data_IF_983702369302
#
_entry.id   IF_983702369302
#
_cell.length_a   1.000
_cell.length_b   1.000
_cell.length_c   1.000
_cell.angle_alpha   90.00
_cell.angle_beta   90.00
_cell.angle_gamma   90.00
#
_symmetry.space_group_name_H-M   'P 1'
#
loop_
_entity.id
_entity.type
_entity.pdbx_description
1 polymer ?
#
# COMPACT_ATOMS: atom_id res chain seq x y z
N UNK A 1 55.57 -36.60 -33.90
CA UNK A 1 55.34 -36.24 -32.57
C UNK A 1 54.91 -35.14 -32.24
N UNK A 2 53.49 -34.67 -31.85
CA UNK A 2 52.70 -33.30 -31.23
C UNK A 2 51.42 -34.12 -31.14
N UNK A 3 51.32 -34.01 -29.40
CA UNK A 3 49.70 -33.87 -29.07
C UNK A 3 49.33 -32.69 -28.74
N UNK A 4 47.81 -32.66 -29.40
CA UNK A 4 47.09 -32.05 -29.16
C UNK A 4 45.80 -32.31 -28.05
N UNK A 5 46.11 -32.17 -26.96
CA UNK A 5 44.82 -31.97 -25.96
C UNK A 5 43.24 -30.80 -26.40
N UNK A 6 42.31 -31.42 -27.05
CA UNK A 6 41.53 -30.32 -27.31
C UNK A 6 40.19 -30.87 -25.88
N UNK A 7 40.49 -30.21 -25.48
CA UNK A 7 39.83 -29.90 -24.11
C UNK A 7 37.84 -30.34 -24.64
N UNK A 8 37.09 -30.45 -23.86
CA UNK A 8 35.40 -30.60 -24.18
C UNK A 8 35.10 -29.70 -22.78
N UNK A 9 34.55 -28.35 -23.79
CA UNK A 9 33.71 -27.64 -22.76
C UNK A 9 32.49 -27.81 -22.49
N UNK A 10 32.02 -28.41 -21.26
CA UNK A 10 30.65 -28.52 -21.02
C UNK A 10 29.91 -26.91 -20.74
N UNK A 11 29.48 -26.40 -21.25
CA UNK A 11 28.56 -25.67 -20.94
C UNK A 11 27.58 -26.12 -20.50
N UNK A 12 27.73 -25.85 -18.74
CA UNK A 12 26.36 -25.90 -18.14
C UNK A 12 25.51 -24.60 -18.06
N UNK A 13 24.72 -24.76 -19.03
CA UNK A 13 23.39 -23.72 -18.93
C UNK A 13 22.51 -23.91 -17.85
N UNK A 14 22.66 -23.38 -16.96
CA UNK A 14 22.66 -22.27 -15.81
C UNK A 14 21.06 -22.10 -15.91
N UNK A 15 20.18 -22.76 -15.28
CA UNK A 15 18.76 -21.50 -15.59
C UNK A 15 18.66 -20.44 -14.64
N UNK A 16 18.74 -19.64 -15.43
CA UNK A 16 18.38 -18.16 -14.69
C UNK A 16 17.16 -18.14 -14.48
N UNK A 17 16.91 -18.86 -13.35
CA UNK A 17 15.70 -18.71 -12.40
C UNK A 17 15.73 -17.48 -11.91
N UNK A 18 14.76 -16.34 -13.38
CA UNK A 18 14.37 -15.04 -13.00
C UNK A 18 13.29 -14.93 -11.60
N UNK A 19 13.54 -15.70 -10.64
CA UNK A 19 12.77 -15.30 -9.64
C UNK A 19 13.25 -14.00 -8.71
N UNK A 20 12.39 -12.90 -9.76
CA UNK A 20 12.09 -11.56 -8.80
C UNK A 20 11.27 -12.24 -7.72
N UNK A 21 11.52 -12.42 -6.19
CA UNK A 21 11.03 -12.71 -4.98
C UNK A 21 10.34 -11.47 -5.04
N UNK A 22 8.92 -11.05 -5.72
CA UNK A 22 8.23 -9.90 -5.32
C UNK A 22 8.02 -9.88 -3.79
N UNK A 23 8.53 -8.87 -3.18
CA UNK A 23 7.48 -8.74 -1.68
C UNK A 23 6.52 -8.55 -1.68
N UNK A 24 5.45 -9.52 -1.20
CA UNK A 24 3.99 -9.33 -1.48
C UNK A 24 3.98 -9.28 0.09
N UNK A 25 3.12 -8.15 0.56
CA UNK A 25 2.98 -8.24 2.21
C UNK A 25 0.93 -8.46 1.77
N UNK A 26 0.76 -9.58 2.59
CA UNK A 26 -0.38 -10.25 3.08
C UNK A 26 -1.21 -9.96 4.33
N UNK A 27 -2.47 -9.22 3.95
CA UNK A 27 -3.02 -8.44 5.30
C UNK A 27 -3.31 -9.69 6.31
N UNK A 28 -3.47 -9.33 7.68
CA UNK A 28 -3.51 -10.36 8.88
C UNK A 28 -5.23 -10.77 8.71
N UNK A 29 -5.95 -10.22 7.96
CA UNK A 29 -7.39 -9.47 7.94
C UNK A 29 -7.54 -10.53 6.24
N UNK A 30 -6.63 -11.02 5.58
CA UNK A 30 -6.92 -11.57 4.59
C UNK A 30 -7.08 -10.92 3.71
N UNK A 31 -8.20 -9.62 3.78
CA UNK A 31 -8.74 -8.85 2.91
C UNK A 31 -7.76 -8.39 1.69
N UNK A 32 -6.85 -8.11 1.85
CA UNK A 32 -5.52 -7.43 0.70
C UNK A 32 -4.43 -8.05 0.76
N UNK A 33 -4.16 -7.55 -0.41
CA UNK A 33 -2.17 -7.50 -0.32
C UNK A 33 -2.00 -6.08 -1.47
N UNK A 34 -0.57 -6.66 -1.47
CA UNK A 34 0.29 -5.54 -2.39
C UNK A 34 1.70 -6.15 -2.19
N UNK A 35 1.94 -5.21 -3.55
CA UNK A 35 3.92 -5.48 -3.57
C UNK A 35 4.72 -3.84 -2.70
N UNK A 36 5.18 -4.69 -1.85
CA UNK A 36 5.70 -3.77 -0.98
C UNK A 36 7.02 -3.07 -1.78
N UNK A 37 7.55 -2.09 -1.28
CA UNK A 37 9.22 -1.94 -2.26
C UNK A 37 9.88 -2.72 -1.08
N UNK A 38 10.95 -3.00 -1.95
CA UNK A 38 12.05 -4.01 -1.62
C UNK A 38 12.71 -3.73 -0.46
N UNK A 39 12.71 -2.28 -0.54
CA UNK A 39 14.02 -1.97 1.15
C UNK A 39 13.18 -1.11 2.29
N UNK A 40 11.23 -1.41 1.93
CA UNK A 40 10.66 -0.86 2.80
C UNK A 40 10.44 -2.53 3.56
N UNK A 41 10.22 -1.77 5.34
CA UNK A 41 10.07 -3.11 5.97
C UNK A 41 8.81 -2.46 6.36
N UNK A 42 7.68 -3.81 6.90
CA UNK A 42 6.85 -3.27 8.39
C UNK A 42 7.08 -3.45 9.72
N UNK A 43 7.08 -2.07 9.81
CA UNK A 43 7.29 -1.91 11.12
C UNK A 43 5.73 -1.57 12.05
N UNK A 44 5.56 -2.19 13.21
CA UNK A 44 4.05 -1.86 13.91
C UNK A 44 4.87 -1.04 15.38
N UNK A 45 4.81 0.48 14.86
CA UNK A 45 4.42 1.01 16.35
C UNK A 45 3.27 1.67 16.34
N UNK A 46 1.85 1.28 16.10
CA UNK A 46 0.59 2.31 15.79
C UNK A 46 -0.50 0.78 16.31
N UNK A 47 -1.07 0.99 17.22
CA UNK A 47 -2.83 -0.04 17.39
C UNK A 47 -3.46 -0.28 17.04
N UNK A 48 -3.74 0.75 16.23
CA UNK A 48 -5.10 0.97 15.45
C UNK A 48 -4.58 1.28 13.86
N UNK A 49 -3.42 0.72 13.14
CA UNK A 49 -3.16 0.26 11.74
C UNK A 49 -3.24 -1.26 11.64
N UNK A 50 -3.98 -1.67 10.45
CA UNK A 50 -3.42 -3.23 10.46
C UNK A 50 -2.22 -3.55 10.04
N UNK A 51 -1.38 -2.63 9.51
CA UNK A 51 -0.48 -2.32 8.62
C UNK A 51 0.53 -1.12 8.71
N UNK A 52 1.50 -0.92 9.07
CA UNK A 52 3.04 0.03 9.17
C UNK A 52 3.58 -0.43 7.86
N UNK A 53 4.40 0.40 7.12
CA UNK A 53 5.54 0.00 6.28
C UNK A 53 6.30 0.97 5.92
N UNK A 54 7.51 1.24 6.27
CA UNK A 54 8.63 2.78 6.24
C UNK A 54 9.60 2.55 5.21
N UNK A 55 9.88 3.21 5.12
CA UNK A 55 12.12 3.46 4.43
C UNK A 55 12.55 3.39 5.40
N UNK A 56 13.51 2.91 4.27
CA UNK A 56 15.06 2.28 5.02
C UNK A 56 15.51 3.53 6.81
N UNK A 57 14.75 4.67 6.11
CA UNK A 57 15.57 5.71 6.91
C UNK A 57 14.16 6.34 7.97
N UNK A 58 13.27 5.43 8.03
CA UNK A 58 12.05 5.44 9.32
C UNK A 58 10.96 6.23 9.07
N UNK A 59 9.95 5.52 9.85
CA UNK A 59 8.67 6.51 9.47
C UNK A 59 8.65 7.82 9.59
N UNK A 60 9.73 8.56 10.21
CA UNK A 60 9.82 10.12 9.96
C UNK A 60 10.01 10.45 8.83
N UNK A 61 10.75 9.90 7.64
CA UNK A 61 11.03 10.19 6.32
C UNK A 61 10.45 9.94 5.62
N UNK A 62 9.24 8.63 5.66
CA UNK A 62 8.55 8.45 4.89
C UNK A 62 7.63 7.01 5.36
N UNK A 63 6.18 6.91 5.56
CA UNK A 63 5.64 5.49 5.71
C UNK A 63 4.06 5.32 4.91
N UNK A 64 4.37 4.24 5.08
CA UNK A 64 2.46 3.88 4.39
C UNK A 64 1.40 3.38 5.77
N UNK A 65 0.70 3.86 5.86
CA UNK A 65 0.24 2.67 6.89
C UNK A 65 -1.53 2.59 6.30
N UNK A 66 -2.13 1.47 6.87
CA UNK A 66 -3.01 0.69 6.70
C UNK A 66 -3.84 0.75 7.27
N UNK A 67 -5.66 1.04 7.21
CA UNK A 67 -6.38 1.09 8.61
C UNK A 67 -7.75 0.76 7.87
N UNK A 68 -8.28 -0.03 8.90
CA UNK A 68 -9.00 -0.69 8.72
C UNK A 68 -10.14 -0.18 10.25
N UNK A 69 -11.15 -0.21 9.43
CA UNK A 69 -12.35 0.17 10.24
C UNK A 69 -13.80 0.19 9.56
N UNK A 70 -14.89 0.55 10.73
CA UNK A 70 -16.24 0.36 10.28
C UNK A 70 -16.71 2.07 9.68
N UNK A 71 -17.38 1.93 8.48
CA UNK A 71 -17.56 3.21 7.93
C UNK A 71 -18.45 4.00 8.40
N UNK A 72 -17.89 4.97 8.63
CA UNK A 72 -19.05 6.40 8.42
C UNK A 72 -19.86 6.93 8.12
N UNK A 73 -20.56 6.61 6.72
CA UNK A 73 -21.41 6.45 5.93
C UNK A 73 -21.07 6.09 4.62
N UNK A 74 -20.77 7.29 3.59
CA UNK A 74 -20.23 7.70 2.22
C UNK A 74 -18.61 7.45 2.66
N UNK A 75 -17.86 7.25 1.35
CA UNK A 75 -17.00 7.36 1.46
C UNK A 75 -16.12 9.13 1.75
N UNK A 76 -16.91 9.87 1.28
CA UNK A 76 -17.27 11.26 1.77
C UNK A 76 -17.01 11.44 2.96
N UNK A 77 -17.91 10.50 3.78
CA UNK A 77 -18.24 10.53 5.54
C UNK A 77 -17.23 10.11 5.88
N UNK A 78 -16.46 9.45 5.26
CA UNK A 78 -15.25 8.72 6.23
C UNK A 78 -13.88 9.82 5.99
N UNK A 79 -13.74 10.50 4.48
CA UNK A 79 -13.35 11.61 4.72
C UNK A 79 -13.21 12.78 5.26
N UNK A 80 -14.35 12.87 5.56
CA UNK A 80 -14.78 14.31 6.11
C UNK A 80 -14.84 14.13 8.32
N UNK A 81 -14.84 12.71 8.29
CA UNK A 81 -14.66 12.14 10.06
C UNK A 81 -13.17 12.26 10.29
N UNK A 82 -11.80 11.56 9.10
CA UNK A 82 -10.59 11.44 9.07
C UNK A 82 -10.12 13.30 9.28
N UNK A 83 -10.48 13.88 7.95
CA UNK A 83 -10.17 15.34 8.21
C UNK A 83 -10.69 16.41 8.39
N UNK A 84 -11.73 16.37 9.04
CA UNK A 84 -12.75 17.59 9.02
C UNK A 84 -12.78 18.36 10.44
N UNK A 85 -11.55 18.18 11.11
CA UNK A 85 -10.86 18.74 12.05
C UNK A 85 -9.87 19.29 11.60
N UNK A 86 -9.41 20.41 13.06
CA UNK A 86 -8.36 21.64 12.76
C UNK A 86 -7.07 21.06 12.63
N UNK A 87 -6.43 21.52 11.85
CA UNK A 87 -5.02 21.28 11.27
C UNK A 87 -4.71 20.33 10.28
N UNK A 88 -5.83 20.26 9.38
CA UNK A 88 -5.49 19.40 8.00
C UNK A 88 -5.99 20.67 6.75
N UNK A 89 -5.58 20.37 5.95
CA UNK A 89 -5.77 21.59 4.60
C UNK A 89 -6.12 20.56 3.28
N UNK A 90 -7.02 19.92 3.20
CA UNK A 90 -7.68 19.39 2.04
C UNK A 90 -7.37 19.90 0.89
N UNK A 91 -6.36 19.13 0.07
CA UNK A 91 -6.09 19.73 -1.41
C UNK A 91 -6.82 19.42 -2.77
N UNK A 92 -7.05 18.30 -2.76
CA UNK A 92 -7.94 17.18 -3.39
C UNK A 92 -8.90 16.52 -2.92
N UNK A 93 -9.92 15.94 -3.89
CA UNK A 93 -10.64 14.82 -3.77
C UNK A 93 -11.19 14.25 -4.99
N UNK A 94 -10.66 13.01 -5.22
CA UNK A 94 -11.04 12.39 -6.25
C UNK A 94 -11.43 10.56 -6.64
N UNK A 95 -12.36 10.49 -7.12
CA UNK A 95 -12.94 9.16 -7.13
C UNK A 95 -11.63 8.51 -8.04
N UNK A 96 -11.39 6.70 -7.52
CA UNK A 96 -10.22 6.24 -8.33
C UNK A 96 -10.70 5.07 -8.46
N UNK A 97 -10.20 4.03 -9.03
CA UNK A 97 -10.36 2.72 -8.95
C UNK A 97 -9.04 1.83 -8.22
N UNK A 98 -8.85 0.99 -7.41
CA UNK A 98 -8.26 0.49 -6.50
C UNK A 98 -8.66 -0.68 -6.50
N UNK A 99 -7.97 -1.73 -7.37
CA UNK A 99 -8.17 -2.79 -8.10
C UNK A 99 -9.79 -3.17 -8.86
N UNK A 100 -10.73 -3.54 -8.18
CA UNK A 100 -12.05 -3.11 -8.34
C UNK A 100 -13.23 -2.50 -7.82
N UNK A 101 -12.27 -1.57 -6.86
CA UNK A 101 -13.37 -1.18 -5.72
C UNK A 101 -13.31 0.69 -6.16
N UNK A 102 -14.03 1.41 -6.16
CA UNK A 102 -14.26 2.63 -6.09
C UNK A 102 -14.37 3.18 -4.66
N UNK A 103 -13.00 3.86 -5.27
CA UNK A 103 -12.44 4.36 -3.52
C UNK A 103 -11.92 6.21 -3.95
N UNK A 104 -11.69 6.59 -2.81
CA UNK A 104 -12.09 8.65 -2.44
C UNK A 104 -10.21 8.61 -2.44
N UNK A 105 -9.94 8.78 -3.18
CA UNK A 105 -8.45 9.59 -3.14
C UNK A 105 -8.30 11.26 -2.77
N UNK A 106 -7.97 11.11 -0.94
CA UNK A 106 -7.67 12.67 -1.23
C UNK A 106 -6.49 13.09 -0.27
N UNK A 107 -5.95 13.88 -1.11
CA UNK A 107 -4.64 14.92 -0.80
C UNK A 107 -4.70 15.68 0.65
N UNK A 108 -4.07 15.51 1.41
CA UNK A 108 -3.98 16.82 2.32
C UNK A 108 -2.81 17.04 2.95
N UNK A 109 -2.78 18.51 3.07
CA UNK A 109 -1.15 18.58 4.21
C UNK A 109 -1.78 19.27 5.14
N UNK A 110 -1.24 17.99 6.56
CA UNK A 110 -1.33 18.76 7.75
C UNK A 110 -0.23 19.94 8.78
N UNK A 111 -0.73 20.76 9.91
CA UNK A 111 -0.35 21.62 10.37
C UNK A 111 1.08 21.93 10.15
N UNK A 112 1.93 20.92 10.31
CA UNK A 112 3.53 21.18 10.00
C UNK A 112 3.88 20.95 8.55
N UNK A 113 3.19 21.47 7.20
CA UNK A 113 3.40 21.33 5.93
C UNK A 113 3.57 20.00 5.44
N UNK A 114 3.45 19.03 6.16
CA UNK A 114 3.40 17.51 5.63
C UNK A 114 2.26 17.20 4.62
N UNK A 115 2.70 16.83 3.54
CA UNK A 115 1.91 16.28 2.45
C UNK A 115 1.50 14.73 2.76
N UNK A 116 0.05 14.41 2.68
CA UNK A 116 -0.07 12.98 2.93
C UNK A 116 -1.50 12.51 1.77
N UNK A 117 -1.10 11.67 1.09
CA UNK A 117 -2.31 11.19 0.31
C UNK A 117 -2.82 9.57 0.86
N UNK A 118 -4.52 10.14 0.92
CA UNK A 118 -5.23 9.38 1.66
C UNK A 118 -6.06 8.69 0.49
N UNK A 119 -6.47 7.08 0.83
CA UNK A 119 -7.24 6.41 -0.26
C UNK A 119 -8.25 6.02 0.76
N UNK A 120 -9.49 6.29 0.39
CA UNK A 120 -10.61 5.31 1.61
C UNK A 120 -11.58 4.81 0.49
N UNK A 121 -11.28 3.23 0.64
CA UNK A 121 -12.20 2.10 -0.16
C UNK A 121 -12.87 1.49 0.69
N UNK A 122 -14.71 0.96 0.71
CA UNK A 122 -15.08 0.56 1.36
C UNK A 122 -15.84 -1.07 0.82
N UNK A 123 -16.56 -1.74 1.37
CA UNK A 123 -16.69 -3.28 0.95
C UNK A 123 -17.78 -3.77 2.03
N UNK A 124 -17.66 -4.94 1.47
CA UNK A 124 -18.96 -5.77 2.16
C UNK A 124 -18.78 -7.23 2.20
N UNK A 125 -18.50 -7.38 3.70
CA UNK A 125 -17.29 -8.83 4.01
C UNK A 125 -18.62 -10.06 4.19
N UNK A 126 -18.99 -11.13 3.67
CA UNK A 126 -19.97 -11.97 4.15
C UNK A 126 -19.22 -12.85 5.60
N UNK A 127 -19.89 -12.49 6.60
CA UNK A 127 -19.42 -13.10 7.88
C UNK A 127 -20.56 -14.23 8.23
N UNK A 128 -20.39 -14.95 8.91
CA UNK A 128 -21.68 -16.25 9.52
C UNK A 128 -23.30 -15.41 9.87
N UNK A 129 -22.83 -14.71 10.61
CA UNK A 129 -23.60 -13.61 11.13
C UNK A 129 -24.54 -12.35 10.49
N UNK A 130 -24.05 -12.97 8.92
CA UNK A 130 -24.54 -11.70 7.91
C UNK A 130 -23.16 -10.55 7.39
N UNK A 131 -23.35 -10.30 6.38
CA UNK A 131 -22.44 -9.13 5.69
C UNK A 131 -21.98 -8.10 6.94
N UNK A 132 -21.18 -7.50 6.92
CA UNK A 132 -20.75 -6.48 7.62
C UNK A 132 -19.69 -5.55 6.22
N UNK A 133 -20.10 -3.93 6.24
CA UNK A 133 -19.42 -3.05 5.89
C UNK A 133 -18.32 -2.45 6.35
N UNK A 134 -17.08 -2.90 6.16
CA UNK A 134 -15.64 -2.43 6.39
C UNK A 134 -14.95 -1.45 5.71
N UNK A 135 -14.67 -0.36 6.19
CA UNK A 135 -13.65 0.61 5.17
C UNK A 135 -12.57 0.26 4.95
N UNK A 136 -11.77 0.52 4.84
CA UNK A 136 -10.32 0.67 4.28
C UNK A 136 -9.50 2.18 3.91
N UNK A 137 -8.52 2.92 4.78
CA UNK A 137 -7.67 3.90 4.14
C UNK A 137 -6.73 3.18 4.28
N UNK A 138 -6.06 3.44 2.79
CA UNK A 138 -4.28 3.49 2.63
C UNK A 138 -3.67 4.86 2.93
N UNK A 139 -3.01 5.06 3.89
CA UNK A 139 -2.58 6.44 3.64
C UNK A 139 -0.85 6.76 3.75
N UNK A 140 0.02 7.90 2.76
CA UNK A 140 0.58 7.32 3.06
C UNK A 140 1.09 9.29 3.62
N UNK A 141 2.55 9.03 5.21
CA UNK A 141 2.70 10.34 5.41
C UNK A 141 4.28 10.46 4.46
N UNK A 142 4.46 11.59 4.11
CA UNK A 142 5.84 12.17 3.20
C UNK A 142 6.67 13.50 3.83
N UNK A 143 7.94 12.55 4.04
CA UNK A 143 8.68 14.38 4.77
C UNK A 143 8.60 15.54 3.37
N UNK A 144 8.42 16.70 3.14
CA UNK A 144 8.00 17.49 2.72
C UNK A 144 9.27 17.27 1.78
N UNK A 145 10.65 17.13 2.14
CA UNK A 145 12.10 17.68 1.20
C UNK A 145 11.77 15.95 0.11
N UNK A 146 10.92 14.71 0.24
CA UNK A 146 11.51 13.97 -0.04
C UNK A 146 10.23 13.38 -1.06
N UNK A 147 9.09 14.18 -0.64
CA UNK A 147 7.94 14.10 -1.69
C UNK A 147 7.77 13.70 -2.90
N UNK A 148 8.66 14.16 -4.02
CA UNK A 148 8.76 13.41 -5.36
C UNK A 148 9.03 12.32 -5.55
N UNK A 149 10.03 11.84 -4.18
CA UNK A 149 10.44 10.70 -4.10
C UNK A 149 9.58 9.83 -3.97
N UNK A 150 8.49 9.86 -2.66
CA UNK A 150 7.32 9.25 -2.05
C UNK A 150 6.52 8.83 -3.37
N UNK A 151 5.96 9.96 -3.27
CA UNK A 151 4.55 9.94 -4.22
C UNK A 151 4.80 8.89 -5.31
N UNK A 152 5.55 8.57 -5.60
CA UNK A 152 5.60 7.04 -6.96
C UNK A 152 5.37 5.87 -6.24
N UNK A 153 5.86 6.31 -5.71
CA UNK A 153 5.98 4.86 -3.88
C UNK A 153 4.65 4.12 -4.20
N UNK A 154 3.70 4.97 -3.62
CA UNK A 154 2.79 5.19 -3.29
C UNK A 154 1.64 4.86 -4.19
N UNK A 155 1.91 5.34 -5.33
CA UNK A 155 1.25 4.91 -6.72
C UNK A 155 1.01 3.64 -7.06
N UNK A 156 2.49 3.51 -6.78
CA UNK A 156 2.92 1.71 -7.20
C UNK A 156 2.05 1.09 -6.48
N UNK A 157 2.22 1.08 -4.98
CA UNK A 157 1.58 0.48 -3.93
C UNK A 157 -0.01 0.14 -4.14
N UNK A 158 -0.39 1.31 -4.71
CA UNK A 158 -1.73 1.24 -4.95
C UNK A 158 -2.30 0.76 -5.93
N UNK A 159 -1.58 0.76 -7.26
CA UNK A 159 -1.94 -0.03 -8.30
C UNK A 159 -1.49 -1.65 -8.29
N UNK A 160 -0.65 -2.37 -7.33
CA UNK A 160 -0.32 -3.20 -6.92
C UNK A 160 -1.64 -4.27 -6.41
N UNK A 161 -2.34 -3.42 -5.07
CA UNK A 161 -3.48 -3.89 -4.44
C UNK A 161 -4.27 -4.78 -5.18
N UNK A 162 -4.46 -6.07 -4.47
CA UNK A 162 -5.27 -7.31 -4.78
C UNK A 162 -6.38 -7.14 -3.76
N UNK A 163 -7.57 -6.80 -3.65
CA UNK A 163 -8.38 -7.86 -2.83
C UNK A 163 -9.37 -8.47 -2.73
N UNK A 164 -9.44 -9.26 -1.68
CA UNK A 164 -10.06 -10.64 -1.90
C UNK A 164 -11.03 -10.58 -2.04
N UNK A 165 -11.25 -11.76 -3.29
CA UNK A 165 -12.56 -12.34 -4.36
C UNK A 165 -13.66 -12.31 -3.39
N UNK A 166 -13.63 -12.98 -2.52
CA UNK A 166 -14.87 -13.06 -1.13
C UNK A 166 -15.78 -11.13 -1.20
N UNK A 167 -14.65 -10.06 -1.35
CA UNK A 167 -15.02 -9.09 -0.78
C UNK A 167 -15.92 -8.67 -1.98
N UNK A 168 -17.34 -7.78 -1.46
CA UNK A 168 -18.47 -7.30 -2.84
C UNK A 168 -18.25 -5.58 -2.05
N UNK A 169 -18.63 -4.90 -3.32
CA UNK A 169 -18.58 -3.13 -3.17
C UNK A 169 -19.50 -3.02 -2.36
#
# INVERSE_FOLDING_TARGET
MRWFWGGLVLAFLLPTADASAQNVYESNSKFYSFQMPMTWSVVRERQNEDVVIASPAGISRGSIYIVLAAPKGSLQDDANHTFGGGGVTVQSKRTRMVDRFSCLHVTVTSGRGVPHHNVFCQFTVPYKEGPRRVGIMFGQAMHPNERFQQEPIFERLLSSVKFHPSLQP
#
